data_IF_393014962508
#
_entry.id   IF_393014962508
#
_cell.length_a   1.000
_cell.length_b   1.000
_cell.length_c   1.000
_cell.angle_alpha   90.00
_cell.angle_beta   90.00
_cell.angle_gamma   90.00
#
_symmetry.space_group_name_H-M   'P 1'
#
loop_
_entity.id
_entity.type
_entity.pdbx_description
1 polymer ?
#
# COMPACT_ATOMS: atom_id res chain seq x y z
N UNK A 1 3.48 -26.10 -18.32
CA UNK A 1 2.96 -24.81 -18.09
C UNK A 1 1.78 -25.57 -17.74
N UNK A 2 1.19 -24.76 -17.12
CA UNK A 2 -0.61 -25.54 -17.35
C UNK A 2 -1.16 -24.87 -18.02
N UNK A 3 -2.16 -25.39 -18.44
CA UNK A 3 -2.98 -25.24 -19.27
C UNK A 3 -3.88 -23.85 -19.66
N UNK A 4 -3.30 -22.95 -20.40
CA UNK A 4 -4.27 -21.41 -20.04
C UNK A 4 -5.73 -21.21 -19.89
N UNK A 5 -6.48 -20.48 -19.00
CA UNK A 5 -7.87 -20.52 -19.13
C UNK A 5 -8.57 -20.64 -20.38
N UNK A 6 -9.00 -21.65 -21.09
CA UNK A 6 -9.83 -21.67 -22.59
C UNK A 6 -11.05 -23.21 -22.22
N UNK A 7 -11.28 -23.09 -23.12
CA UNK A 7 -12.02 -24.42 -23.44
C UNK A 7 -13.85 -23.83 -23.78
N UNK A 8 -14.54 -24.95 -23.74
CA UNK A 8 -16.23 -24.61 -23.68
C UNK A 8 -16.58 -23.80 -22.57
N UNK A 9 -16.87 -22.34 -22.42
CA UNK A 9 -16.87 -21.45 -21.62
C UNK A 9 -18.61 -21.02 -21.27
N UNK A 10 -19.04 -21.65 -20.44
CA UNK A 10 -20.16 -20.43 -20.16
C UNK A 10 -20.36 -18.84 -19.10
N UNK A 11 -21.06 -18.28 -19.42
CA UNK A 11 -21.37 -17.05 -18.79
C UNK A 11 -22.80 -16.59 -18.29
N UNK A 12 -21.90 -16.10 -16.76
CA UNK A 12 -23.00 -16.27 -15.83
C UNK A 12 -22.91 -14.93 -15.55
N UNK A 13 -24.19 -14.81 -15.37
CA UNK A 13 -24.77 -13.04 -14.74
C UNK A 13 -23.96 -12.09 -16.52
N UNK A 14 -24.87 -11.79 -17.34
CA UNK A 14 -24.53 -10.90 -18.29
C UNK A 14 -24.83 -9.49 -17.63
N UNK A 15 -24.11 -8.78 -17.05
CA UNK A 15 -24.06 -7.11 -16.83
C UNK A 15 -23.33 -6.93 -17.59
N UNK A 16 -22.52 -5.46 -17.80
CA UNK A 16 -21.76 -4.42 -18.17
C UNK A 16 -20.68 -5.41 -18.77
N UNK A 17 -20.48 -5.83 -17.40
CA UNK A 17 -18.64 -6.57 -16.83
C UNK A 17 -18.78 -7.53 -17.75
N UNK A 18 -19.43 -8.15 -18.51
CA UNK A 18 -19.50 -9.83 -19.01
C UNK A 18 -19.11 -9.23 -20.38
N UNK A 19 -19.30 -7.90 -20.71
CA UNK A 19 -19.09 -7.96 -22.75
C UNK A 19 -17.82 -7.30 -22.52
N UNK A 20 -16.54 -7.54 -21.53
CA UNK A 20 -15.30 -7.59 -21.80
C UNK A 20 -14.68 -8.85 -21.91
N UNK A 21 -15.12 -9.62 -21.23
CA UNK A 21 -15.10 -11.30 -21.30
C UNK A 21 -15.38 -12.04 -22.77
N UNK A 22 -16.68 -11.56 -22.60
CA UNK A 22 -17.70 -12.25 -24.01
C UNK A 22 -16.63 -12.13 -25.29
N UNK A 23 -16.30 -10.33 -25.05
CA UNK A 23 -15.05 -10.28 -26.43
C UNK A 23 -14.27 -11.19 -26.76
N UNK A 24 -12.87 -10.57 -25.11
CA UNK A 24 -12.13 -11.53 -24.97
C UNK A 24 -12.01 -12.93 -25.63
N UNK A 25 -13.08 -13.49 -25.62
CA UNK A 25 -13.45 -15.23 -25.56
C UNK A 25 -13.40 -15.44 -27.02
N UNK A 26 -14.23 -14.09 -27.66
CA UNK A 26 -14.58 -14.62 -29.48
C UNK A 26 -13.54 -13.91 -30.22
N UNK A 27 -12.41 -13.31 -29.36
CA UNK A 27 -11.21 -12.99 -30.04
C UNK A 27 -10.46 -14.02 -30.43
N UNK A 28 -10.38 -15.16 -29.48
CA UNK A 28 -9.25 -16.51 -29.20
C UNK A 28 -10.01 -17.81 -29.20
N UNK A 29 -10.46 -17.81 -30.62
CA UNK A 29 -11.69 -19.14 -30.86
C UNK A 29 -10.30 -20.16 -31.20
N UNK A 30 -9.40 -19.84 -31.47
CA UNK A 30 -8.23 -21.51 -31.03
C UNK A 30 -8.12 -22.06 -29.86
N UNK A 31 -8.54 -21.44 -28.40
CA UNK A 31 -8.57 -21.91 -27.20
C UNK A 31 -9.95 -21.43 -26.79
N UNK A 32 -10.42 -20.81 -26.69
CA UNK A 32 -12.04 -20.85 -26.09
C UNK A 32 -13.14 -20.96 -26.93
N UNK A 33 -14.45 -20.90 -26.42
CA UNK A 33 -15.65 -20.83 -27.15
C UNK A 33 -16.50 -20.57 -26.14
N UNK A 34 -17.78 -19.81 -26.26
CA UNK A 34 -18.59 -19.64 -25.47
C UNK A 34 -19.52 -20.56 -25.89
N UNK A 35 -20.18 -21.28 -25.03
CA UNK A 35 -21.29 -22.61 -25.39
C UNK A 35 -22.67 -22.08 -24.68
N UNK A 36 -22.44 -21.16 -23.84
CA UNK A 36 -23.93 -21.00 -22.76
C UNK A 36 -24.17 -19.49 -22.11
N UNK A 37 -25.55 -18.87 -22.01
CA UNK A 37 -25.79 -18.21 -21.24
C UNK A 37 -26.25 -18.18 -19.94
N UNK A 38 -26.54 -17.80 -18.94
CA UNK A 38 -27.05 -18.24 -17.41
C UNK A 38 -27.09 -17.20 -16.96
N UNK A 39 -28.31 -16.42 -17.49
CA UNK A 39 -29.24 -15.16 -16.77
C UNK A 39 -31.17 -14.92 -16.55
N UNK A 40 -31.35 -14.49 -15.73
CA UNK A 40 -32.51 -14.52 -15.21
C UNK A 40 -33.58 -13.30 -16.05
N UNK A 41 -32.33 -12.06 -16.71
CA UNK A 41 -33.04 -11.37 -17.39
C UNK A 41 -32.79 -11.48 -18.75
N UNK A 42 -34.33 -11.41 -19.32
CA UNK A 42 -34.10 -11.99 -20.76
C UNK A 42 -33.78 -10.75 -22.20
N UNK A 43 -34.09 -9.69 -21.86
CA UNK A 43 -33.62 -8.42 -22.10
C UNK A 43 -31.63 -8.30 -22.24
N UNK A 44 -31.42 -8.42 -21.21
CA UNK A 44 -29.62 -8.31 -20.75
C UNK A 44 -29.22 -10.06 -22.00
N UNK A 45 -29.97 -11.20 -21.62
CA UNK A 45 -29.07 -12.38 -22.27
C UNK A 45 -29.35 -12.08 -23.99
N UNK A 46 -30.72 -11.51 -24.60
CA UNK A 46 -30.74 -10.68 -25.92
C UNK A 46 -29.69 -9.77 -26.51
N UNK A 47 -29.24 -9.06 -25.79
CA UNK A 47 -28.38 -7.98 -26.19
C UNK A 47 -27.22 -8.61 -26.10
N UNK A 48 -26.38 -9.93 -25.55
CA UNK A 48 -25.20 -10.43 -25.33
C UNK A 48 -25.07 -11.21 -26.95
N UNK A 49 -26.52 -12.16 -26.81
CA UNK A 49 -26.31 -12.68 -28.28
C UNK A 49 -26.56 -11.75 -29.42
N UNK A 50 -27.30 -10.71 -29.43
CA UNK A 50 -27.12 -9.62 -30.47
C UNK A 50 -25.48 -9.33 -30.69
N UNK A 51 -24.64 -8.84 -29.65
CA UNK A 51 -23.29 -8.48 -29.50
C UNK A 51 -22.20 -9.78 -30.12
N UNK A 52 -22.67 -11.17 -29.74
CA UNK A 52 -22.25 -11.82 -30.31
C UNK A 52 -22.37 -11.74 -31.95
N UNK A 53 -23.58 -11.96 -32.21
CA UNK A 53 -23.95 -11.95 -33.99
C UNK A 53 -22.96 -10.77 -34.10
N UNK A 54 -22.76 -9.68 -33.71
CA UNK A 54 -22.01 -8.30 -34.28
C UNK A 54 -20.42 -8.62 -34.48
N UNK A 55 -19.87 -9.97 -33.65
CA UNK A 55 -18.97 -10.28 -33.19
C UNK A 55 -18.37 -11.35 -34.29
N UNK A 56 -19.42 -11.96 -35.25
CA UNK A 56 -19.41 -12.93 -36.48
C UNK A 56 -19.15 -14.27 -35.47
N UNK A 57 -20.23 -14.28 -34.25
CA UNK A 57 -19.85 -15.34 -33.36
C UNK A 57 -21.22 -16.14 -32.90
N UNK A 58 -21.54 -17.63 -33.32
CA UNK A 58 -23.42 -17.94 -33.09
C UNK A 58 -23.76 -17.11 -32.07
N UNK A 59 -25.09 -17.50 -32.11
CA UNK A 59 -26.26 -17.34 -31.20
C UNK A 59 -25.79 -18.53 -29.76
N UNK A 60 -25.83 -18.60 -28.52
CA UNK A 60 -25.97 -19.30 -27.46
C UNK A 60 -27.53 -19.71 -26.71
N UNK A 61 -27.38 -20.16 -26.11
CA UNK A 61 -28.72 -21.14 -25.35
C UNK A 61 -28.83 -20.18 -24.18
N UNK A 62 -29.46 -19.89 -23.55
CA UNK A 62 -30.12 -18.96 -22.37
C UNK A 62 -30.66 -19.87 -21.57
N UNK A 63 -29.78 -20.17 -20.47
CA UNK A 63 -30.53 -20.59 -19.25
C UNK A 63 -30.64 -19.86 -18.07
N UNK A 64 -31.76 -20.21 -17.27
CA UNK A 64 -31.97 -19.73 -15.98
C UNK A 64 -31.37 -19.99 -14.87
N UNK A 65 -30.83 -19.28 -13.96
CA UNK A 65 -29.87 -19.76 -12.53
C UNK A 65 -30.53 -21.11 -12.13
N UNK A 66 -31.75 -21.57 -12.22
CA UNK A 66 -32.37 -23.17 -11.44
C UNK A 66 -31.85 -24.11 -12.22
N UNK A 67 -31.23 -23.57 -13.73
CA UNK A 67 -31.19 -24.80 -14.90
C UNK A 67 -30.00 -24.48 -14.64
N UNK A 68 -28.52 -23.73 -14.53
CA UNK A 68 -27.32 -24.07 -14.08
C UNK A 68 -26.44 -24.99 -14.14
N UNK A 69 -27.14 -26.32 -12.95
CA UNK A 69 -26.27 -27.65 -13.33
C UNK A 69 -26.45 -28.16 -13.86
N UNK A 70 -27.77 -28.09 -14.58
CA UNK A 70 -28.09 -29.04 -16.04
C UNK A 70 -27.02 -28.31 -16.99
N UNK A 71 -27.30 -26.94 -17.14
CA UNK A 71 -26.26 -25.94 -18.08
C UNK A 71 -24.75 -26.67 -18.29
N UNK A 72 -24.45 -27.16 -16.99
CA UNK A 72 -22.94 -27.35 -16.90
C UNK A 72 -22.45 -28.60 -17.52
N UNK A 73 -23.85 -29.62 -17.64
CA UNK A 73 -23.61 -31.13 -18.23
C UNK A 73 -23.39 -30.96 -19.37
N UNK A 74 -25.51 -30.31 -19.62
CA UNK A 74 -25.97 -30.57 -21.32
C UNK A 74 -25.03 -29.84 -22.28
N UNK A 75 -24.25 -29.27 -22.13
CA UNK A 75 -23.52 -28.08 -22.70
C UNK A 75 -21.94 -28.28 -22.70
N UNK A 76 -21.60 -29.47 -22.25
CA UNK A 76 -20.44 -30.00 -21.58
C UNK A 76 -19.33 -28.63 -21.38
N UNK A 77 -19.77 -27.95 -20.41
CA UNK A 77 -19.03 -26.76 -20.47
C UNK A 77 -17.53 -27.50 -19.48
N UNK A 78 -16.67 -26.39 -19.76
CA UNK A 78 -14.59 -27.06 -19.31
C UNK A 78 -14.34 -25.53 -18.15
N UNK A 79 -15.41 -24.52 -18.54
CA UNK A 79 -15.41 -23.59 -17.58
C UNK A 79 -16.10 -22.38 -17.47
N UNK A 80 -16.16 -21.65 -16.14
CA UNK A 80 -17.26 -20.91 -16.20
C UNK A 80 -16.80 -19.68 -16.16
N UNK A 81 -17.06 -18.19 -16.82
CA UNK A 81 -16.95 -16.57 -16.39
C UNK A 81 -18.12 -16.11 -15.48
N UNK A 82 -17.76 -15.99 -14.15
CA UNK A 82 -19.10 -15.54 -12.91
C UNK A 82 -18.58 -13.93 -12.92
N UNK A 83 -19.79 -13.23 -13.88
CA UNK A 83 -20.10 -12.12 -13.83
C UNK A 83 -21.59 -11.15 -13.33
N UNK A 84 -21.80 -12.13 -12.30
CA UNK A 84 -23.35 -11.90 -12.05
C UNK A 84 -23.27 -10.93 -10.44
N UNK A 85 -24.48 -11.22 -9.94
CA UNK A 85 -24.26 -9.96 -8.55
C UNK A 85 -23.32 -10.37 -7.34
N UNK A 86 -22.54 -9.79 -7.04
CA UNK A 86 -21.20 -10.15 -5.78
C UNK A 86 -21.55 -11.19 -4.91
N UNK A 87 -22.70 -11.08 -4.08
CA UNK A 87 -23.42 -11.84 -3.21
C UNK A 87 -23.98 -13.18 -3.30
N UNK A 88 -24.31 -13.17 -4.80
CA UNK A 88 -24.55 -14.97 -5.21
C UNK A 88 -23.21 -15.81 -6.25
N UNK A 89 -21.85 -15.25 -6.18
CA UNK A 89 -20.96 -15.68 -6.69
C UNK A 89 -21.22 -17.54 -6.03
N UNK A 90 -21.22 -17.27 -5.12
CA UNK A 90 -20.64 -18.88 -3.70
C UNK A 90 -21.71 -19.89 -4.94
N UNK A 91 -22.80 -19.25 -4.97
CA UNK A 91 -23.95 -20.28 -5.56
C UNK A 91 -24.09 -21.00 -6.69
N UNK A 92 -22.50 -20.49 -7.99
CA UNK A 92 -22.26 -20.50 -9.16
C UNK A 92 -20.79 -21.45 -8.88
N UNK A 93 -19.78 -20.44 -8.57
CA UNK A 93 -18.53 -21.08 -8.04
C UNK A 93 -18.94 -22.52 -7.20
N UNK A 94 -19.16 -23.04 -6.13
CA UNK A 94 -18.90 -24.45 -5.76
C UNK A 94 -19.70 -24.92 -6.38
N UNK A 95 -20.59 -25.19 -6.86
CA UNK A 95 -21.21 -26.16 -8.14
C UNK A 95 -20.73 -26.64 -9.20
N UNK A 96 -19.97 -25.49 -9.52
CA UNK A 96 -19.53 -25.23 -11.06
C UNK A 96 -17.72 -26.28 -10.58
N UNK A 97 -17.30 -25.60 -9.46
CA UNK A 97 -15.70 -26.77 -8.98
C UNK A 97 -16.25 -27.94 -7.92
N UNK A 98 -17.21 -28.37 -7.93
CA UNK A 98 -18.06 -29.72 -7.57
C UNK A 98 -18.05 -30.96 -9.07
N UNK A 99 -18.35 -30.02 -10.20
CA UNK A 99 -18.86 -30.31 -11.33
C UNK A 99 -17.37 -30.65 -11.97
N UNK A 100 -16.46 -30.13 -11.57
CA UNK A 100 -14.89 -30.25 -11.84
C UNK A 100 -14.62 -29.15 -12.87
N UNK A 101 -15.74 -28.45 -13.34
CA UNK A 101 -16.19 -27.25 -13.81
C UNK A 101 -14.37 -25.55 -13.99
N UNK A 102 -13.61 -25.43 -14.66
CA UNK A 102 -13.02 -24.57 -13.93
C UNK A 102 -13.75 -23.08 -13.61
N UNK A 103 -12.71 -22.21 -13.20
CA UNK A 103 -14.23 -21.14 -12.41
C UNK A 103 -12.85 -19.72 -12.54
N UNK A 104 -13.68 -18.97 -13.05
CA UNK A 104 -13.10 -17.44 -13.46
C UNK A 104 -14.34 -16.87 -12.73
N UNK A 105 -13.98 -15.90 -11.79
CA UNK A 105 -15.05 -14.70 -11.09
C UNK A 105 -14.70 -13.26 -11.07
N UNK A 106 -15.45 -12.58 -11.10
CA UNK A 106 -15.22 -11.28 -10.66
C UNK A 106 -14.74 -11.03 -9.50
N UNK A 107 -14.45 -10.08 -9.36
CA UNK A 107 -14.13 -9.46 -7.61
C UNK A 107 -15.45 -8.48 -7.24
N UNK A 108 -15.46 -8.64 -6.00
CA UNK A 108 -14.87 -8.93 -4.90
C UNK A 108 -15.26 -10.70 -4.88
N UNK A 109 -14.84 -11.99 -4.62
CA UNK A 109 -14.68 -13.44 -4.78
C UNK A 109 -16.36 -13.38 -4.14
N UNK A 110 -16.86 -12.96 -2.72
CA UNK A 110 -18.50 -13.06 -2.29
C UNK A 110 -17.80 -11.75 -1.38
N UNK A 111 -19.02 -11.62 -0.62
CA UNK A 111 -19.44 -10.52 0.31
C UNK A 111 -19.57 -11.17 1.28
N UNK A 112 -19.28 -12.08 2.01
CA UNK A 112 -19.02 -12.77 3.52
C UNK A 112 -17.63 -13.73 3.62
N UNK A 113 -17.81 -13.65 5.47
CA UNK A 113 -16.80 -14.82 5.73
C UNK A 113 -17.23 -16.32 5.57
N UNK A 114 -18.55 -16.58 5.66
CA UNK A 114 -19.17 -18.21 5.69
C UNK A 114 -18.82 -18.25 4.21
N UNK A 115 -19.56 -17.59 3.46
CA UNK A 115 -19.34 -17.77 1.62
C UNK A 115 -17.72 -18.05 1.48
N UNK A 116 -17.14 -17.25 1.36
CA UNK A 116 -15.59 -17.44 1.42
C UNK A 116 -15.09 -18.88 2.21
N UNK A 117 -15.76 -19.43 3.81
CA UNK A 117 -15.04 -20.51 3.58
C UNK A 117 -15.84 -21.21 3.06
N UNK A 118 -17.15 -21.54 2.20
CA UNK A 118 -17.99 -22.12 1.73
C UNK A 118 -16.63 -22.71 0.56
N UNK A 119 -16.41 -21.77 -0.22
CA UNK A 119 -15.87 -21.98 -1.44
C UNK A 119 -14.35 -22.49 -1.38
N UNK A 120 -13.75 -22.16 -0.34
CA UNK A 120 -12.22 -22.19 0.18
C UNK A 120 -12.28 -23.83 0.69
N UNK A 121 -13.26 -24.43 1.17
CA UNK A 121 -13.35 -26.00 1.83
C UNK A 121 -13.96 -26.86 0.34
N UNK A 122 -14.37 -26.16 -0.18
CA UNK A 122 -14.60 -27.05 -1.70
C UNK A 122 -13.48 -26.68 -2.05
N UNK A 123 -12.81 -25.61 -2.56
CA UNK A 123 -11.88 -25.64 -3.34
C UNK A 123 -10.83 -26.98 -3.36
N UNK A 124 -10.61 -27.17 -1.52
CA UNK A 124 -9.27 -28.05 -1.04
C UNK A 124 -10.17 -29.16 -1.35
N UNK A 125 -10.93 -29.43 -0.98
CA UNK A 125 -12.15 -30.84 -1.09
C UNK A 125 -12.14 -31.23 -2.66
N UNK A 126 -12.10 -30.41 -3.68
CA UNK A 126 -12.23 -30.66 -4.88
C UNK A 126 -11.03 -30.75 -5.82
N UNK A 127 -9.77 -30.56 -4.99
CA UNK A 127 -8.12 -30.00 -5.36
C UNK A 127 -8.41 -29.11 -6.95
N UNK A 128 -9.19 -28.21 -6.56
CA UNK A 128 -9.52 -27.56 -7.94
C UNK A 128 -8.68 -25.80 -7.74
N UNK A 129 -8.85 -25.25 -8.34
CA UNK A 129 -8.27 -23.66 -8.10
C UNK A 129 -9.20 -22.89 -8.99
N UNK A 130 -9.18 -21.36 -8.55
CA UNK A 130 -9.83 -20.61 -8.92
C UNK A 130 -9.71 -19.07 -9.47
N UNK A 131 -9.27 -18.30 -10.32
CA UNK A 131 -9.41 -17.08 -10.49
C UNK A 131 -10.69 -15.92 -10.43
N UNK A 132 -10.05 -14.94 -9.35
CA UNK A 132 -10.25 -13.96 -8.78
C UNK A 132 -9.91 -12.55 -10.29
N UNK A 133 -11.03 -11.78 -10.36
CA UNK A 133 -10.49 -10.46 -11.41
C UNK A 133 -9.92 -9.15 -11.22
N UNK A 134 -8.60 -9.84 -9.92
CA UNK A 134 -7.67 -8.66 -9.47
C UNK A 134 -7.48 -7.92 -10.86
N UNK A 135 -7.72 -7.41 -11.94
CA UNK A 135 -7.16 -6.83 -13.06
C UNK A 135 -6.08 -5.81 -12.69
N UNK A 136 -5.99 -5.35 -11.61
CA UNK A 136 -4.82 -3.52 -11.40
C UNK A 136 -3.60 -4.84 -11.30
N UNK A 137 -3.46 -6.29 -11.20
CA UNK A 137 -2.03 -7.09 -10.94
C UNK A 137 -1.51 -7.08 -11.83
N UNK A 138 -2.28 -6.77 -13.37
CA UNK A 138 -1.79 -6.76 -14.96
C UNK A 138 -1.53 -5.16 -15.15
N UNK A 139 -2.01 -4.24 -14.49
CA UNK A 139 -1.32 -2.90 -14.77
C UNK A 139 0.30 -3.43 -14.66
N UNK A 140 0.87 -2.62 -15.81
CA UNK A 140 2.37 -2.50 -15.77
C UNK A 140 3.45 -1.79 -14.57
N UNK A 141 2.68 -0.42 -14.22
CA UNK A 141 3.00 0.01 -12.96
C UNK A 141 2.95 -0.75 -11.70
N UNK A 142 1.89 -1.85 -11.66
CA UNK A 142 2.26 -2.24 -10.67
C UNK A 142 3.19 -3.50 -10.92
N UNK A 143 3.11 -4.23 -11.46
CA UNK A 143 4.06 -5.37 -11.46
C UNK A 143 5.82 -4.87 -12.19
N UNK A 144 5.62 -3.29 -12.41
CA UNK A 144 7.17 -3.16 -12.03
C UNK A 144 7.82 -2.95 -10.41
N UNK A 145 6.27 -2.37 -9.98
CA UNK A 145 6.70 -1.70 -8.52
C UNK A 145 6.89 -3.15 -7.45
N UNK A 146 6.14 -4.50 -7.85
CA UNK A 146 6.39 -5.82 -7.25
C UNK A 146 7.61 -6.45 -7.82
N UNK A 147 8.28 -5.69 -8.59
CA UNK A 147 9.57 -6.16 -9.23
C UNK A 147 10.71 -5.33 -8.46
N UNK A 148 10.38 -4.27 -8.35
CA UNK A 148 11.46 -3.64 -7.49
C UNK A 148 11.54 -3.82 -6.32
N UNK A 149 10.24 -4.14 -5.60
CA UNK A 149 10.26 -4.81 -4.17
C UNK A 149 11.06 -6.38 -4.42
N UNK A 150 10.71 -7.12 -5.07
CA UNK A 150 11.83 -8.48 -4.87
C UNK A 150 13.25 -8.30 -5.31
N UNK A 151 13.05 -7.62 -6.37
CA UNK A 151 14.85 -7.40 -6.14
C UNK A 151 15.51 -6.52 -5.43
N UNK A 152 14.79 -6.21 -4.45
CA UNK A 152 15.70 -5.33 -2.95
C UNK A 152 16.20 -3.83 -3.51
N UNK A 153 15.41 -3.54 -4.77
CA UNK A 153 16.00 -2.37 -5.07
C UNK A 153 15.56 -1.29 -4.55
N UNK A 154 14.44 -1.10 -3.78
CA UNK A 154 13.71 -0.06 -2.97
C UNK A 154 15.01 -0.08 -1.43
N UNK A 155 15.88 1.42 -1.38
CA UNK A 155 16.63 2.14 -0.86
C UNK A 155 16.76 2.33 0.60
N UNK A 156 17.88 2.59 1.34
CA UNK A 156 17.98 2.47 2.22
C UNK A 156 18.35 3.58 2.85
N UNK A 157 17.71 3.96 4.36
CA UNK A 157 17.85 5.52 4.85
C UNK A 157 19.44 5.79 6.14
N UNK A 158 19.49 6.85 6.31
CA UNK A 158 20.96 7.01 7.45
C UNK A 158 20.46 8.01 8.29
N UNK A 159 19.75 7.43 9.52
CA UNK A 159 19.55 9.02 10.60
C UNK A 159 19.54 8.39 11.72
N UNK A 160 20.31 6.88 11.97
CA UNK A 160 20.20 6.31 13.51
C UNK A 160 21.47 6.50 14.05
N UNK A 161 22.22 8.00 13.73
CA UNK A 161 24.11 8.01 14.37
C UNK A 161 23.72 8.51 15.55
N UNK A 162 23.36 8.59 16.36
CA UNK A 162 23.46 9.97 17.42
C UNK A 162 22.38 9.72 18.50
N UNK A 163 22.46 11.11 19.54
CA UNK A 163 21.25 11.28 20.82
C UNK A 163 20.54 10.84 19.92
N UNK A 164 19.64 11.32 18.81
CA UNK A 164 18.53 11.11 18.16
C UNK A 164 17.90 9.60 17.87
N UNK A 165 18.37 8.80 18.27
CA UNK A 165 18.23 7.46 18.12
C UNK A 165 17.20 6.83 19.18
N UNK A 166 17.83 7.78 20.55
CA UNK A 166 16.78 7.15 21.91
C UNK A 166 15.79 7.95 22.17
N UNK A 167 14.92 7.04 21.64
CA UNK A 167 13.43 8.19 22.11
C UNK A 167 13.11 9.21 23.40
N UNK A 168 13.89 8.59 24.64
CA UNK A 168 13.83 9.49 25.63
C UNK A 168 14.48 10.82 25.29
N UNK A 169 15.41 10.98 24.01
CA UNK A 169 16.04 12.07 23.69
C UNK A 169 15.45 12.81 22.70
N UNK A 170 14.88 12.44 21.55
CA UNK A 170 14.06 12.82 20.36
C UNK A 170 12.56 12.65 20.29
N UNK A 171 11.63 12.03 20.75
CA UNK A 171 10.49 11.60 20.90
C UNK A 171 10.51 10.83 19.59
N UNK A 172 11.11 10.28 19.21
CA UNK A 172 10.97 9.58 17.86
C UNK A 172 10.71 10.07 16.52
N UNK A 173 10.96 9.26 15.54
CA UNK A 173 11.30 10.05 14.11
C UNK A 173 9.66 10.94 13.59
N UNK A 174 8.28 10.30 14.60
CA UNK A 174 7.22 11.51 14.33
C UNK A 174 7.33 12.19 14.55
N UNK A 175 7.71 12.95 16.02
CA UNK A 175 8.05 13.82 16.65
C UNK A 175 9.26 14.63 15.61
N UNK A 176 10.39 14.31 15.50
CA UNK A 176 11.65 14.75 15.68
C UNK A 176 11.61 14.52 13.96
N UNK A 177 11.28 14.23 13.12
CA UNK A 177 11.54 14.39 11.58
C UNK A 177 10.02 14.70 10.84
N UNK A 178 8.70 13.95 11.23
CA UNK A 178 7.62 13.92 10.92
C UNK A 178 6.66 15.31 11.03
N UNK A 179 7.45 16.21 12.18
CA UNK A 179 6.68 17.18 12.86
C UNK A 179 6.37 17.96 11.58
N UNK A 180 7.46 18.62 10.74
CA UNK A 180 7.10 19.21 9.34
C UNK A 180 5.78 18.91 8.64
N UNK A 181 6.05 17.77 8.31
CA UNK A 181 4.72 17.29 7.67
C UNK A 181 3.68 17.86 7.80
N UNK A 182 2.91 17.07 9.49
CA UNK A 182 2.04 17.19 10.09
C UNK A 182 1.76 18.56 10.42
N UNK A 183 3.02 19.63 10.10
CA UNK A 183 2.05 20.75 10.53
C UNK A 183 2.22 21.36 9.41
N UNK A 184 2.69 21.33 7.74
CA UNK A 184 2.20 21.28 6.99
C UNK A 184 0.48 20.68 6.55
N UNK A 185 0.33 19.70 6.83
CA UNK A 185 -0.98 19.50 6.30
C UNK A 185 -2.45 19.46 7.14
N UNK A 186 -1.35 19.79 8.28
CA UNK A 186 -2.81 21.11 9.46
C UNK A 186 -2.75 22.37 8.95
N UNK A 187 -1.51 22.76 8.22
CA UNK A 187 -1.77 24.59 8.00
C UNK A 187 -2.90 24.02 6.55
N UNK A 188 -2.48 23.37 5.53
CA UNK A 188 -3.25 23.44 4.21
C UNK A 188 -4.30 23.29 3.98
N UNK A 189 -4.58 22.56 5.33
CA UNK A 189 -6.26 21.98 5.36
C UNK A 189 -6.91 22.84 6.85
N UNK A 190 -6.48 23.56 7.36
CA UNK A 190 -6.97 24.66 8.61
C UNK A 190 -7.65 23.47 9.38
N UNK A 191 -6.78 22.65 10.04
CA UNK A 191 -8.29 22.04 10.72
C UNK A 191 -6.69 21.50 11.57
N UNK A 192 -7.37 21.36 13.02
CA UNK A 192 -7.15 20.71 14.00
C UNK A 192 -7.26 18.93 14.21
N UNK A 193 -6.31 18.09 14.50
CA UNK A 193 -6.04 16.81 14.60
C UNK A 193 -6.90 16.47 15.92
N UNK A 194 -8.07 15.42 16.09
CA UNK A 194 -8.98 14.87 17.37
C UNK A 194 -8.43 13.53 17.21
N UNK A 195 -8.29 12.80 16.45
CA UNK A 195 -8.02 11.03 16.73
C UNK A 195 -6.68 10.57 15.62
N UNK A 196 -5.89 10.20 17.10
CA UNK A 196 -4.43 9.42 15.88
C UNK A 196 -4.82 8.29 16.45
N UNK A 197 -4.46 7.17 15.22
CA UNK A 197 -4.39 5.69 15.77
C UNK A 197 -2.67 5.19 14.75
N UNK A 198 -2.22 4.85 15.58
CA UNK A 198 -0.42 4.72 14.97
C UNK A 198 -0.43 3.11 15.15
N UNK A 199 0.60 2.27 14.22
CA UNK A 199 1.42 1.16 14.19
C UNK A 199 2.96 1.84 14.10
N UNK A 200 3.56 0.70 14.64
CA UNK A 200 5.25 0.85 13.89
C UNK A 200 5.64 0.18 15.04
N UNK A 201 7.05 -0.29 14.62
CA UNK A 201 8.36 -1.14 14.88
C UNK A 201 9.64 -0.62 14.40
N UNK A 202 10.44 -1.36 15.62
CA UNK A 202 12.08 -1.28 15.52
C UNK A 202 12.43 -2.34 14.44
N UNK A 203 12.10 -2.27 12.73
CA UNK A 203 12.13 -3.55 12.24
C UNK A 203 13.50 -3.27 11.06
N UNK A 204 14.09 -2.58 11.10
CA UNK A 204 15.82 -2.74 9.76
C UNK A 204 16.97 -2.08 10.38
N UNK A 205 16.82 -1.07 11.55
CA UNK A 205 18.25 -0.50 12.43
C UNK A 205 18.40 -1.16 13.81
N UNK A 206 19.12 -0.96 14.44
CA UNK A 206 19.72 -1.58 15.97
C UNK A 206 20.19 -2.91 15.45
N UNK A 207 21.00 -3.68 16.65
CA UNK A 207 21.66 -4.62 16.82
C UNK A 207 20.79 -5.81 16.26
N UNK A 208 19.70 -6.37 16.76
CA UNK A 208 18.95 -7.41 16.53
C UNK A 208 18.27 -7.13 14.97
N UNK A 209 17.79 -6.00 14.39
CA UNK A 209 17.57 -6.27 12.91
C UNK A 209 19.23 -6.25 12.22
N UNK A 210 19.69 -5.58 12.39
CA UNK A 210 20.98 -5.61 11.51
C UNK A 210 21.70 -6.99 11.23
N UNK A 211 21.62 -7.66 12.81
CA UNK A 211 22.27 -9.04 13.20
C UNK A 211 20.86 -10.21 12.09
N UNK A 212 19.83 -10.04 12.34
CA UNK A 212 18.69 -10.73 11.38
C UNK A 212 18.75 -10.97 9.65
N UNK A 213 19.43 -9.54 9.90
CA UNK A 213 19.96 -8.90 8.19
C UNK A 213 21.11 -8.85 7.70
N UNK A 214 22.15 -9.66 7.93
CA UNK A 214 23.68 -9.44 8.16
C UNK A 214 24.00 -8.44 7.70
N UNK A 215 23.22 -7.37 8.39
CA UNK A 215 24.01 -5.67 8.47
C UNK A 215 24.73 -5.20 8.83
N UNK A 216 24.86 -5.88 9.98
CA UNK A 216 25.62 -5.73 10.87
C UNK A 216 26.69 -5.82 11.24
N UNK A 217 27.71 -4.84 11.67
CA UNK A 217 29.19 -5.16 11.40
C UNK A 217 29.91 -4.79 12.81
N UNK A 218 30.96 -5.46 13.43
CA UNK A 218 31.61 -5.45 14.29
C UNK A 218 32.48 -4.13 14.54
N UNK A 219 31.66 -3.16 14.25
CA UNK A 219 32.09 -1.47 15.05
C UNK A 219 30.70 -0.72 16.03
N UNK A 220 31.43 0.01 17.11
CA UNK A 220 30.07 1.17 17.06
C UNK A 220 30.33 1.92 16.65
N UNK A 221 31.55 2.50 16.08
CA UNK A 221 32.19 4.25 15.83
C UNK A 221 32.50 3.55 14.25
N UNK A 222 32.08 4.53 13.20
CA UNK A 222 32.98 4.19 11.84
C UNK A 222 34.28 4.58 11.68
N UNK A 223 34.67 5.80 12.25
CA UNK A 223 36.10 6.37 12.48
C UNK A 223 36.96 5.52 12.43
N UNK A 224 38.29 5.28 12.10
CA UNK A 224 39.42 4.25 12.35
C UNK A 224 38.99 3.05 11.86
N UNK A 225 37.50 2.61 11.85
CA UNK A 225 37.37 1.19 11.73
C UNK A 225 37.65 0.51 10.04
N UNK A 226 38.15 -0.79 10.05
CA UNK A 226 38.55 -1.36 8.87
C UNK A 226 37.18 -1.74 8.35
N UNK A 227 35.84 -2.28 9.35
CA UNK A 227 34.92 -2.92 9.13
C UNK A 227 34.02 -1.85 8.33
N UNK A 228 34.22 -0.42 8.76
CA UNK A 228 33.31 0.36 8.31
C UNK A 228 33.71 1.02 7.14
N UNK A 229 34.66 0.45 6.57
CA UNK A 229 35.23 0.89 5.01
C UNK A 229 34.48 0.33 3.77
N UNK A 230 34.03 -0.72 4.11
CA UNK A 230 33.47 -1.88 3.11
C UNK A 230 31.56 -1.52 3.42
N UNK A 231 31.22 -1.20 4.54
CA UNK A 231 29.96 -1.08 5.39
C UNK A 231 29.36 0.45 4.42
N UNK A 232 28.06 0.04 3.80
CA UNK A 232 27.05 0.99 2.65
C UNK A 232 26.48 1.76 3.73
N UNK A 233 26.61 1.58 5.00
CA UNK A 233 25.94 1.94 5.92
C UNK A 233 27.10 3.35 6.96
N UNK A 234 28.16 3.35 6.30
CA UNK A 234 29.16 3.97 7.44
C UNK A 234 29.51 5.47 6.22
N UNK A 235 28.90 6.28 7.70
CA UNK A 235 29.06 7.47 6.85
C UNK A 235 30.55 8.35 6.98
N UNK A 236 30.99 8.33 5.73
CA UNK A 236 32.34 8.90 5.03
C UNK A 236 32.58 10.53 5.73
N UNK A 237 32.58 11.24 6.40
CA UNK A 237 32.89 12.34 7.11
C UNK A 237 34.13 13.20 7.05
N UNK A 238 35.55 11.93 6.48
CA UNK A 238 36.48 12.58 5.75
C UNK A 238 36.47 13.16 4.52
N UNK A 239 35.57 13.39 4.02
CA UNK A 239 35.04 13.84 2.49
C UNK A 239 34.69 15.48 2.39
N UNK A 240 33.91 15.73 3.98
CA UNK A 240 33.22 17.61 4.22
C UNK A 240 34.24 17.86 5.09
N UNK A 241 35.11 18.75 4.91
CA UNK A 241 35.84 19.49 6.37
C UNK A 241 35.24 19.83 7.34
N UNK A 242 33.65 20.41 7.40
CA UNK A 242 33.15 20.75 8.37
C UNK A 242 32.03 19.73 9.24
N UNK A 243 31.67 18.73 8.41
CA UNK A 243 31.04 17.39 9.45
C UNK A 243 32.28 16.63 9.71
N UNK A 244 33.63 16.87 9.39
CA UNK A 244 34.34 15.88 10.11
C UNK A 244 34.76 16.55 11.57
N UNK A 245 34.57 18.11 11.59
CA UNK A 245 35.25 19.19 12.35
C UNK A 245 33.97 18.78 13.81
N UNK A 246 32.33 18.65 12.82
CA UNK A 246 31.30 18.56 14.21
C UNK A 246 31.04 16.97 14.71
N UNK A 247 31.61 16.11 13.42
CA UNK A 247 30.68 15.01 14.16
C UNK A 247 32.06 13.96 13.81
N UNK A 248 33.00 14.34 13.82
CA UNK A 248 34.20 13.82 13.59
C UNK A 248 34.20 11.82 14.05
N UNK A 249 33.29 11.88 15.05
CA UNK A 249 33.06 10.13 15.86
C UNK A 249 31.60 9.79 15.56
N UNK A 250 31.39 9.64 14.02
CA UNK A 250 30.38 9.20 13.61
C UNK A 250 29.99 7.51 14.38
N UNK A 251 28.39 7.18 15.15
CA UNK A 251 27.93 6.00 15.54
C UNK A 251 27.44 5.10 14.11
N UNK A 252 27.30 3.64 14.54
CA UNK A 252 26.96 2.75 13.48
C UNK A 252 25.38 2.89 13.86
N UNK A 253 24.40 2.73 12.81
CA UNK A 253 23.17 2.78 12.94
C UNK A 253 22.70 1.38 12.89
N UNK A 254 23.32 0.56 13.09
CA UNK A 254 23.27 -1.07 14.13
C UNK A 254 23.66 -1.14 15.17
N UNK A 255 24.12 -0.11 15.94
CA UNK A 255 24.62 -0.52 17.27
C UNK A 255 23.57 -0.65 17.86
N UNK A 256 23.74 -1.00 19.31
CA UNK A 256 22.74 -1.31 20.23
C UNK A 256 22.56 0.12 21.10
N UNK A 257 21.37 0.38 21.35
CA UNK A 257 20.41 1.33 22.14
C UNK A 257 19.84 2.10 21.05
N UNK A 258 19.33 2.08 19.97
CA UNK A 258 18.51 1.97 19.52
C UNK A 258 16.57 2.07 20.07
N UNK A 259 16.36 3.01 20.17
CA UNK A 259 14.89 2.89 20.99
C UNK A 259 13.81 3.04 20.60
N UNK A 260 14.02 3.99 18.99
CA UNK A 260 12.88 4.78 18.06
C UNK A 260 12.52 3.29 17.05
N UNK A 261 11.07 3.62 16.71
CA UNK A 261 10.50 3.13 15.48
C UNK A 261 11.34 4.07 13.89
N UNK A 262 11.54 2.66 13.19
CA UNK A 262 11.83 3.20 11.69
C UNK A 262 10.99 2.78 10.94
N UNK A 263 9.51 1.96 10.88
CA UNK A 263 8.64 2.03 10.12
C UNK A 263 7.99 2.14 10.65
N UNK A 264 6.42 3.23 10.64
CA UNK A 264 5.81 3.41 11.03
C UNK A 264 4.58 3.88 9.74
N UNK A 265 3.20 3.74 10.22
CA UNK A 265 1.90 4.34 9.85
C UNK A 265 0.82 4.62 10.98
N UNK A 266 0.55 5.50 10.52
CA UNK A 266 -0.29 6.91 10.80
C UNK A 266 -2.25 6.97 10.19
N UNK A 267 -3.03 7.11 10.81
CA UNK A 267 -4.17 7.54 10.45
C UNK A 267 -4.93 8.68 11.85
N UNK A 268 -4.86 9.75 11.05
CA UNK A 268 -5.26 11.23 11.97
C UNK A 268 -6.68 11.47 11.16
N UNK A 269 -7.76 11.41 12.41
CA UNK A 269 -8.88 12.44 11.80
C UNK A 269 -9.06 13.70 12.29
N UNK A 270 -9.27 14.75 11.86
CA UNK A 270 -9.54 15.90 12.00
C UNK A 270 -11.17 16.75 12.19
N UNK A 271 -11.30 17.80 13.12
CA UNK A 271 -12.10 18.45 13.79
C UNK A 271 -12.76 18.79 12.24
N UNK A 272 -12.71 18.96 11.05
CA UNK A 272 -13.77 19.32 10.05
C UNK A 272 -14.03 17.99 9.38
N UNK A 273 -13.76 16.69 9.91
CA UNK A 273 -14.08 15.42 8.87
C UNK A 273 -13.05 14.64 8.08
N UNK A 274 -11.88 15.73 7.70
CA UNK A 274 -10.58 15.35 7.27
C UNK A 274 -9.90 14.11 7.88
N UNK A 275 -9.54 12.96 6.84
CA UNK A 275 -8.57 12.18 7.17
C UNK A 275 -7.23 12.50 6.39
N UNK A 276 -5.81 11.97 7.27
CA UNK A 276 -4.54 12.06 6.80
C UNK A 276 -4.09 11.04 7.07
N UNK A 277 -4.13 9.71 6.11
CA UNK A 277 -3.06 8.79 6.46
C UNK A 277 -1.36 9.01 6.02
N UNK A 278 -0.50 8.74 6.75
CA UNK A 278 1.08 9.10 6.67
C UNK A 278 1.33 7.59 6.90
N UNK A 279 2.63 7.71 6.23
CA UNK A 279 3.24 6.70 6.38
C UNK A 279 5.04 6.96 6.45
N UNK A 280 5.79 6.77 7.47
CA UNK A 280 7.23 7.15 7.32
C UNK A 280 7.41 5.68 7.38
N UNK A 281 8.60 5.38 6.05
CA UNK A 281 9.33 4.57 5.49
C UNK A 281 10.87 5.15 5.63
N UNK A 282 11.85 3.99 6.37
CA UNK A 282 13.29 4.37 5.69
C UNK A 282 13.32 4.10 4.04
N UNK A 283 12.95 5.06 2.76
CA UNK A 283 13.28 5.46 2.03
C UNK A 283 14.40 6.30 1.64
N UNK A 284 15.30 5.81 0.49
CA UNK A 284 16.34 6.50 -0.36
C UNK A 284 15.80 7.97 -0.92
N UNK A 285 16.44 8.87 -0.31
CA UNK A 285 16.13 10.38 -0.54
C UNK A 285 18.01 10.88 -0.81
N UNK A 286 17.93 11.18 -1.71
CA UNK A 286 18.98 11.95 -2.45
C UNK A 286 19.46 13.11 -2.03
N UNK A 287 20.59 13.53 -1.40
CA UNK A 287 20.85 14.89 -0.09
C UNK A 287 20.51 15.81 -0.88
N UNK A 288 19.32 16.84 -1.22
CA UNK A 288 19.33 17.69 -1.35
C UNK A 288 18.54 18.66 -0.16
N UNK A 289 19.13 19.24 0.84
CA UNK A 289 18.74 19.96 1.78
C UNK A 289 17.07 20.27 1.45
N UNK A 290 16.28 19.60 2.19
CA UNK A 290 15.16 19.71 2.48
C UNK A 290 14.29 19.95 1.29
N UNK A 291 14.34 19.84 -0.12
CA UNK A 291 14.11 20.08 -1.37
C UNK A 291 14.01 21.45 -1.90
N UNK A 292 15.17 22.23 -1.47
CA UNK A 292 15.46 23.50 -1.28
C UNK A 292 14.68 24.36 0.25
N UNK A 293 13.90 24.18 0.73
CA UNK A 293 13.08 24.67 1.78
C UNK A 293 14.03 25.20 2.96
N UNK A 294 14.90 24.26 2.72
CA UNK A 294 15.89 25.60 4.23
C UNK A 294 16.66 26.91 3.76
N UNK A 295 16.52 27.12 2.23
CA UNK A 295 16.89 28.30 1.89
C UNK A 295 16.23 29.28 1.40
N UNK A 296 14.82 29.01 1.36
CA UNK A 296 13.59 29.37 1.55
C UNK A 296 12.49 29.67 2.67
N UNK A 297 12.93 28.92 4.01
CA UNK A 297 12.70 29.47 5.38
C UNK A 297 13.66 30.62 5.65
N UNK A 298 14.94 30.49 5.46
CA UNK A 298 16.18 31.80 5.82
C UNK A 298 15.82 32.66 5.00
N UNK A 299 15.52 32.79 3.85
CA UNK A 299 15.01 34.45 3.70
C UNK A 299 13.91 34.34 3.48
N UNK A 300 12.57 33.63 4.17
CA UNK A 300 11.16 34.11 4.60
C UNK A 300 11.68 35.15 6.43
N UNK A 301 12.32 34.15 7.31
CA UNK A 301 12.74 34.57 8.82
C UNK A 301 13.97 35.55 8.70
N UNK A 302 14.44 35.76 7.39
CA UNK A 302 16.09 36.81 8.31
C UNK A 302 16.50 37.89 7.08
N UNK A 303 15.48 37.32 5.84
CA UNK A 303 15.08 38.40 4.60
C UNK A 303 16.34 37.87 3.52
N UNK A 304 15.83 38.09 2.41
CA UNK A 304 16.54 37.26 0.75
C UNK A 304 17.49 38.00 0.96
N UNK A 305 18.77 36.97 0.64
CA UNK A 305 20.17 37.48 0.16
C UNK A 305 20.37 38.15 -0.43
N UNK A 306 21.58 39.48 -1.07
CA UNK A 306 21.20 40.74 -2.14
C UNK A 306 21.26 40.13 -3.44
N UNK A 307 20.49 40.81 -4.12
CA UNK A 307 19.74 40.38 -5.65
C UNK A 307 18.86 39.41 -5.28
N UNK A 308 18.07 38.77 -4.59
CA UNK A 308 16.96 37.84 -4.34
C UNK A 308 15.83 38.62 -4.07
N UNK A 309 14.08 38.05 -4.36
CA UNK A 309 13.12 38.84 -4.34
C UNK A 309 12.71 38.41 -2.61
N UNK A 310 11.88 38.92 -2.30
CA UNK A 310 11.44 39.19 -0.85
C UNK A 310 10.40 37.91 -1.23
N UNK A 311 10.02 36.90 -0.27
CA UNK A 311 9.34 35.67 -0.39
C UNK A 311 8.24 36.18 0.09
N UNK A 312 6.83 36.43 -0.96
CA UNK A 312 5.60 37.00 -0.51
C UNK A 312 4.32 35.71 -0.71
N UNK A 313 4.92 34.69 -0.43
CA UNK A 313 3.96 33.27 -0.30
C UNK A 313 3.54 33.36 1.06
N UNK A 314 2.22 32.23 1.41
CA UNK A 314 2.07 31.90 2.81
C UNK A 314 2.89 31.86 3.93
N UNK A 315 4.09 31.02 3.93
CA UNK A 315 4.54 30.77 4.52
C UNK A 315 5.41 32.04 5.49
N UNK A 316 5.64 32.99 4.54
CA UNK A 316 6.19 34.48 4.63
C UNK A 316 4.80 35.53 5.70
N UNK A 317 3.65 34.89 5.31
CA UNK A 317 2.36 35.48 5.66
C UNK A 317 2.39 35.05 7.14
N UNK A 318 2.17 33.87 7.50
CA UNK A 318 1.91 32.94 8.46
C UNK A 318 3.37 31.94 9.04
N UNK A 319 3.91 32.96 10.03
CA UNK A 319 5.12 31.58 10.37
C UNK A 319 4.53 30.72 11.46
N UNK A 320 5.11 29.53 11.76
CA UNK A 320 4.50 28.44 13.04
C UNK A 320 5.18 29.26 14.13
N UNK A 321 3.85 29.22 15.25
CA UNK A 321 4.07 29.47 16.41
C UNK A 321 4.57 28.32 17.01
N UNK A 322 4.42 29.01 19.19
CA UNK A 322 4.41 27.60 19.46
C UNK A 322 3.81 26.76 19.82
N UNK A 323 2.64 27.42 19.63
CA UNK A 323 1.05 26.62 19.22
C UNK A 323 0.98 25.50 18.55
N UNK A 324 1.66 26.16 17.42
CA UNK A 324 1.66 24.96 16.24
C UNK A 324 2.83 23.88 16.12
N UNK A 325 3.52 24.55 16.98
CA UNK A 325 4.76 23.34 17.16
C UNK A 325 3.80 22.55 18.60
N UNK A 326 3.26 22.81 19.22
CA UNK A 326 2.87 22.08 20.38
C UNK A 326 1.61 21.65 19.79
N UNK A 327 1.11 21.50 18.86
CA UNK A 327 0.36 20.93 18.11
C UNK A 327 0.27 19.62 17.34
N UNK A 328 2.06 19.71 16.49
CA UNK A 328 2.42 18.91 15.96
C UNK A 328 3.08 17.97 16.95
N UNK A 329 3.68 18.27 17.77
CA UNK A 329 4.40 17.73 19.19
C UNK A 329 3.01 17.01 19.41
N UNK A 330 2.01 17.19 19.95
CA UNK A 330 0.90 15.94 20.50
C UNK A 330 0.31 15.37 19.52
N UNK A 331 0.66 15.04 18.29
CA UNK A 331 -0.18 14.12 17.14
C UNK A 331 1.44 13.01 17.46
N UNK A 332 2.59 13.52 17.61
CA UNK A 332 3.58 12.46 17.72
C UNK A 332 3.87 11.82 18.91
N UNK A 333 3.68 12.61 20.41
CA UNK A 333 3.43 11.88 21.43
C UNK A 333 2.55 11.05 21.68
N UNK A 334 1.46 11.30 21.15
CA UNK A 334 0.40 9.98 21.03
C UNK A 334 0.39 8.70 20.02
N UNK A 335 1.25 9.53 19.11
CA UNK A 335 1.65 7.70 18.36
C UNK A 335 2.47 7.13 19.03
N UNK A 336 3.56 7.57 20.26
CA UNK A 336 4.33 6.92 20.87
C UNK A 336 3.73 6.01 22.01
N UNK A 337 2.47 6.64 21.92
CA UNK A 337 2.07 5.95 23.42
C UNK A 337 0.77 5.08 22.81
N UNK A 338 0.40 5.39 21.25
CA UNK A 338 -0.31 3.85 21.03
C UNK A 338 0.67 3.06 20.80
N UNK A 339 1.70 3.30 20.19
CA UNK A 339 2.77 2.16 19.88
C UNK A 339 2.92 1.50 21.21
N UNK A 340 2.96 2.08 22.18
CA UNK A 340 3.37 1.37 24.05
C UNK A 340 2.14 0.85 24.14
N UNK A 341 0.82 1.35 24.05
CA UNK A 341 -0.76 1.03 24.45
C UNK A 341 -1.60 0.01 23.24
N UNK A 342 -1.02 -0.29 22.37
CA UNK A 342 -1.98 -0.77 21.14
C UNK A 342 -3.00 -0.30 20.70
N UNK A 343 -3.75 1.08 21.72
CA UNK A 343 -5.09 1.50 21.46
C UNK A 343 -4.89 3.21 20.88
N UNK A 344 -6.13 3.54 20.86
CA UNK A 344 -5.88 4.93 20.17
C UNK A 344 -5.98 5.95 21.50
N UNK A 345 -5.37 6.81 21.19
CA UNK A 345 -4.92 7.63 22.22
C UNK A 345 -5.68 9.35 21.46
N UNK A 346 -6.00 9.89 22.81
CA UNK A 346 -6.62 11.10 22.89
C UNK A 346 -5.17 12.76 23.26
N UNK A 347 -6.06 13.52 22.61
CA UNK A 347 -4.78 14.63 22.28
C UNK A 347 -5.41 15.89 23.79
N UNK A 348 -6.89 15.46 24.40
CA UNK A 348 -6.97 15.52 26.10
C UNK A 348 -6.30 14.89 26.82
N UNK A 349 -5.49 13.98 26.24
CA UNK A 349 -4.64 13.37 27.57
C UNK A 349 -3.24 13.79 27.85
N UNK A 350 -3.07 14.44 26.89
CA UNK A 350 -1.96 15.22 26.89
C UNK A 350 -1.80 16.59 27.69
N UNK A 351 -2.97 16.95 28.36
CA UNK A 351 -2.84 18.27 29.29
C UNK A 351 -2.42 19.35 29.14
N UNK A 352 -1.97 19.80 27.47
CA UNK A 352 -1.33 20.94 26.99
C UNK A 352 -2.70 21.62 26.43
N UNK A 353 -1.98 23.06 27.00
CA UNK A 353 -2.84 24.06 27.23
C UNK A 353 -3.33 24.80 25.53
N UNK A 354 -3.44 23.76 24.96
CA UNK A 354 -3.34 24.27 23.23
C UNK A 354 -4.87 24.62 22.59
#
# INVERSE_FOLDING_TARGET
>A
MSKPFGGRIAIVGTGSRAAMFVRGIVERPETSRIVALCEPNTVRAAYYNDLLKSLRAPEFPVYPPDAFKEMLQKEKVEAVVITCIDALHDLYIVPALEAGVRVLTEKPMTTDAEKCCRILDTVNRTNSHIIVTFNYRYNPVHELIKRTIAEGKIGKADYFRRWHRQKENSGGLMVHKSGHHFDLVNWWIDAKPVTVAAMGGLTFYGDKAGKASGWARDYERARGSEAAKSDPFAINLEADPTLKKIYADAESVFAPGIGIEDDMSLLVKYNNGATMTYHLLPVKVDHGSHGGGDTRMLSVLFGPLPGQAVDQGDAAKQGATERDGALALAVGLLANKSFKSGKFEHVKDLELPL
#
